data_IF_151821540629
#
_entry.id   IF_151821540629
#
_cell.length_a   1.000
_cell.length_b   1.000
_cell.length_c   1.000
_cell.angle_alpha   90.00
_cell.angle_beta   90.00
_cell.angle_gamma   90.00
#
_symmetry.space_group_name_H-M   'P 1'
#
loop_
_entity.id
_entity.type
_entity.pdbx_description
1 polymer ?
#
# COMPACT_ATOMS: atom_id res chain seq x y z
N UNK A 1 21.83 -4.19 -8.76
CA UNK A 1 21.11 -2.85 -8.63
C UNK A 1 20.02 -2.94 -10.05
N UNK A 2 18.54 -2.99 -9.01
CA UNK A 2 17.36 -3.19 -9.38
C UNK A 2 16.84 -1.76 -10.68
N UNK A 3 16.73 -2.76 -12.31
CA UNK A 3 16.84 -1.86 -13.32
C UNK A 3 15.65 -1.25 -13.36
N UNK A 4 15.06 -0.59 -12.00
CA UNK A 4 13.70 0.02 -12.15
C UNK A 4 12.43 -0.92 -11.54
N UNK A 5 12.66 -2.08 -11.36
CA UNK A 5 11.68 -3.15 -10.85
C UNK A 5 11.03 -3.24 -9.53
N UNK A 6 12.16 -2.43 -8.42
CA UNK A 6 11.74 -2.39 -7.47
C UNK A 6 11.99 -1.20 -6.39
N UNK A 7 11.47 -0.66 -5.49
CA UNK A 7 11.64 0.60 -5.17
C UNK A 7 11.64 0.15 -3.39
N UNK A 8 12.04 1.10 -2.26
CA UNK A 8 11.11 0.70 -1.01
C UNK A 8 11.63 2.37 -0.53
N UNK A 9 10.12 2.34 0.23
CA UNK A 9 9.97 4.07 0.80
C UNK A 9 9.77 3.66 2.15
N UNK A 10 10.53 4.69 3.26
CA UNK A 10 10.90 4.65 4.49
C UNK A 10 9.52 5.61 5.16
N UNK A 11 8.80 5.32 5.85
CA UNK A 11 7.71 5.91 6.18
C UNK A 11 8.17 6.11 8.05
N UNK A 12 8.40 7.85 8.41
CA UNK A 12 8.24 8.08 9.80
C UNK A 12 6.64 8.24 10.80
N UNK A 13 6.04 7.77 11.30
CA UNK A 13 5.02 8.39 12.25
C UNK A 13 5.53 9.01 13.41
N UNK A 14 5.04 10.14 13.72
CA UNK A 14 5.67 10.86 14.92
C UNK A 14 4.57 11.00 15.50
N UNK A 15 4.63 10.08 16.69
CA UNK A 15 3.15 10.42 17.88
C UNK A 15 4.04 10.72 19.28
N UNK A 16 2.71 11.14 19.93
CA UNK A 16 3.63 11.74 22.05
C UNK A 16 3.59 11.11 22.65
N UNK A 17 4.14 9.50 22.07
CA UNK A 17 4.91 8.51 23.04
C UNK A 17 6.31 7.88 22.34
N UNK A 18 6.45 8.72 20.90
CA UNK A 18 7.68 7.90 20.23
C UNK A 18 7.23 8.02 18.97
N UNK A 19 8.39 7.95 17.87
CA UNK A 19 8.33 7.53 16.77
C UNK A 19 8.06 5.87 16.20
N UNK A 20 7.45 5.73 15.59
CA UNK A 20 7.52 4.58 14.94
C UNK A 20 7.64 4.91 13.07
N UNK A 21 8.42 3.43 13.12
CA UNK A 21 8.52 3.61 11.39
C UNK A 21 8.03 2.45 10.75
N UNK A 22 8.16 2.62 9.25
CA UNK A 22 7.00 1.92 8.34
C UNK A 22 7.84 1.57 6.68
N UNK A 23 7.96 0.42 6.49
CA UNK A 23 8.48 0.36 4.88
C UNK A 23 7.38 -0.53 4.22
N UNK A 24 7.22 0.73 2.73
CA UNK A 24 6.27 -0.07 1.66
C UNK A 24 8.06 -0.37 0.86
N UNK A 25 7.83 -1.56 0.58
CA UNK A 25 9.05 -2.24 -0.62
C UNK A 25 7.65 -2.80 -1.65
N UNK A 26 8.40 -2.46 -2.71
CA UNK A 26 7.44 -2.62 -4.61
C UNK A 26 8.24 -3.31 -4.44
N UNK A 27 7.60 -4.56 -5.63
CA UNK A 27 8.67 -4.94 -6.68
C UNK A 27 7.51 -5.59 -7.96
N UNK A 28 8.03 -4.98 -9.04
CA UNK A 28 7.49 -5.20 -10.56
C UNK A 28 7.40 -6.31 -11.26
N UNK A 29 6.41 -7.21 -11.70
CA UNK A 29 6.46 -8.30 -12.08
C UNK A 29 6.21 -7.99 -13.38
N UNK A 30 7.47 -8.33 -15.01
CA UNK A 30 7.41 -8.33 -16.16
C UNK A 30 6.35 -9.15 -16.58
N UNK A 31 6.35 -10.26 -16.36
CA UNK A 31 5.54 -11.41 -16.52
C UNK A 31 4.16 -10.76 -16.74
N UNK A 32 3.59 -10.39 -15.67
CA UNK A 32 2.43 -9.90 -15.19
C UNK A 32 1.65 -8.56 -15.72
N UNK A 33 3.27 -7.80 -15.68
CA UNK A 33 2.97 -6.52 -15.36
C UNK A 33 2.10 -5.44 -14.30
N UNK A 34 2.36 -6.42 -13.10
CA UNK A 34 1.54 -5.93 -12.07
C UNK A 34 2.93 -5.45 -10.99
N UNK A 35 2.83 -4.75 -9.73
CA UNK A 35 3.28 -4.47 -8.99
C UNK A 35 3.00 -5.21 -7.65
N UNK A 36 3.63 -5.38 -6.93
CA UNK A 36 2.92 -6.26 -5.87
C UNK A 36 4.09 -5.09 -4.29
N UNK A 37 2.86 -4.44 -3.67
CA UNK A 37 3.46 -3.88 -2.48
C UNK A 37 3.65 -4.72 -1.06
N UNK A 38 4.45 -4.59 -0.20
CA UNK A 38 4.70 -5.24 1.19
C UNK A 38 4.93 -3.64 2.18
N UNK A 39 4.12 -4.03 2.89
CA UNK A 39 4.23 -3.58 3.86
C UNK A 39 5.06 -4.41 5.33
N UNK A 40 5.98 -3.19 6.27
CA UNK A 40 6.78 -3.73 7.37
C UNK A 40 6.43 -2.66 8.18
N UNK A 41 6.23 -2.93 9.12
CA UNK A 41 5.81 -2.44 10.32
C UNK A 41 6.51 -2.47 11.78
N UNK A 42 7.55 -1.67 11.87
CA UNK A 42 8.92 -1.28 12.64
C UNK A 42 8.44 -1.66 14.43
N UNK A 43 6.99 -1.64 14.64
CA UNK A 43 6.54 -2.20 15.93
C UNK A 43 6.53 -3.32 16.02
N UNK A 44 6.18 -4.48 14.88
CA UNK A 44 6.25 -6.23 14.80
C UNK A 44 7.41 -6.03 14.04
N UNK A 45 8.81 -6.43 14.21
CA UNK A 45 9.98 -6.71 13.09
C UNK A 45 9.54 -8.27 12.43
N UNK A 46 9.26 -8.90 13.44
CA UNK A 46 8.91 -10.17 13.34
C UNK A 46 7.67 -10.79 13.05
N UNK A 47 6.66 -9.89 12.80
CA UNK A 47 5.60 -10.63 12.56
C UNK A 47 5.58 -10.24 10.97
N UNK A 48 4.46 -11.74 10.36
CA UNK A 48 4.08 -12.32 9.38
C UNK A 48 3.86 -11.01 8.27
N UNK A 49 4.39 -10.97 7.47
CA UNK A 49 4.29 -10.13 6.15
C UNK A 49 2.55 -10.57 5.70
N UNK A 50 2.17 -9.95 5.38
CA UNK A 50 0.53 -9.92 4.83
C UNK A 50 0.95 -10.47 3.52
N UNK A 51 0.10 -11.21 2.52
CA UNK A 51 0.25 -10.97 1.38
C UNK A 51 0.04 -9.72 0.35
N UNK A 52 1.22 -9.38 -0.68
CA UNK A 52 1.23 -8.21 -1.27
C UNK A 52 0.20 -7.87 -1.67
N UNK A 53 -0.28 -6.16 -1.79
CA UNK A 53 -1.10 -5.45 -2.81
C UNK A 53 -0.65 -5.96 -4.47
N UNK A 54 -1.32 -6.14 -5.01
CA UNK A 54 -0.93 -6.41 -6.30
C UNK A 54 -2.18 -5.49 -7.12
N UNK A 55 -1.35 -5.31 -8.24
CA UNK A 55 -1.93 -3.85 -9.10
C UNK A 55 -1.37 -3.38 -10.23
N UNK A 56 -1.97 -1.94 -10.60
CA UNK A 56 -1.26 -1.04 -11.98
C UNK A 56 -1.97 -0.06 -11.73
N UNK A 57 -1.30 1.01 -12.97
CA UNK A 57 -1.95 1.83 -12.85
C UNK A 57 -2.85 1.65 -14.76
N UNK A 58 -4.10 2.08 -14.50
CA UNK A 58 -4.76 1.97 -15.41
C UNK A 58 -5.37 3.24 -16.02
N UNK A 59 -5.28 4.25 -16.93
CA UNK A 59 -5.83 5.45 -16.94
C UNK A 59 -5.63 6.42 -16.09
N UNK A 60 -4.71 6.46 -15.45
CA UNK A 60 -4.28 7.29 -14.29
C UNK A 60 -4.45 7.21 -12.65
N UNK A 61 -4.90 5.93 -12.59
CA UNK A 61 -5.92 5.57 -11.29
C UNK A 61 -4.92 4.04 -11.05
N UNK A 62 -4.02 4.43 -10.35
CA UNK A 62 -3.40 2.51 -9.66
C UNK A 62 -4.93 2.03 -8.56
N UNK A 63 -4.88 1.34 -9.16
CA UNK A 63 -5.52 0.00 -7.96
C UNK A 63 -4.65 -0.92 -7.53
N UNK A 64 -4.85 -1.64 -6.50
CA UNK A 64 -3.92 -2.75 -6.17
C UNK A 64 -5.05 -3.37 -5.02
N UNK A 65 -5.29 -4.63 -4.73
CA UNK A 65 -5.92 -5.55 -4.05
C UNK A 65 -4.83 -6.45 -3.29
N UNK A 66 -5.15 -7.10 -2.14
CA UNK A 66 -4.55 -8.34 -1.00
C UNK A 66 -6.00 -8.86 -0.76
N UNK A 67 -5.86 -9.98 -0.39
CA UNK A 67 -6.72 -10.88 0.81
C UNK A 67 -5.87 -10.97 1.89
N UNK A 68 -5.99 -10.92 2.71
CA UNK A 68 -5.36 -10.91 4.32
C UNK A 68 -6.22 -11.97 5.15
N UNK A 69 -5.51 -12.40 6.58
CA UNK A 69 -6.28 -12.17 7.47
C UNK A 69 -6.22 -11.36 8.77
N UNK A 70 -7.16 -10.68 9.32
CA UNK A 70 -7.24 -10.04 10.60
C UNK A 70 -7.98 -10.64 11.19
N UNK A 71 -7.29 -11.20 13.06
CA UNK A 71 -8.07 -11.79 13.77
C UNK A 71 -8.90 -12.62 13.54
N UNK A 72 -7.67 -13.52 12.79
CA UNK A 72 -8.81 -14.85 12.19
C UNK A 72 -9.71 -14.61 11.04
N UNK A 73 -10.49 -13.40 10.49
CA UNK A 73 -11.27 -13.09 9.91
C UNK A 73 -10.30 -13.11 8.28
N UNK A 74 -11.30 -13.35 7.23
CA UNK A 74 -10.59 -13.16 6.10
C UNK A 74 -11.11 -11.00 5.77
N UNK A 75 -10.38 -11.03 4.98
CA UNK A 75 -10.38 -9.32 4.77
C UNK A 75 -9.92 -8.98 3.60
N UNK A 76 -9.94 -8.31 3.17
CA UNK A 76 -9.72 -7.77 1.59
C UNK A 76 -9.08 -5.98 1.81
N UNK A 77 -7.41 -5.25 1.31
CA UNK A 77 -7.24 -4.50 1.26
C UNK A 77 -7.46 -3.59 -0.26
N UNK A 78 -7.64 -2.79 -0.23
CA UNK A 78 -6.88 -1.67 -1.56
C UNK A 78 -6.32 -0.83 -1.35
N UNK A 79 -5.32 -0.17 -1.82
CA UNK A 79 -4.71 0.59 -2.25
C UNK A 79 -5.46 1.56 -3.70
N UNK A 80 -5.66 2.33 -3.64
CA UNK A 80 -6.04 3.53 -4.95
C UNK A 80 -4.88 4.53 -4.82
N UNK A 81 -4.18 4.55 -6.19
CA UNK A 81 -3.48 5.60 -6.14
C UNK A 81 -4.43 6.79 -7.24
N UNK A 82 -4.72 8.28 -6.97
CA UNK A 82 -5.29 9.05 -7.83
C UNK A 82 -4.53 10.21 -8.10
N UNK A 83 -5.41 11.09 -9.15
CA UNK A 83 -4.80 12.46 -8.73
C UNK A 83 -3.20 12.58 -8.85
N UNK A 84 -2.64 11.66 -9.93
CA UNK A 84 -1.64 11.72 -9.98
C UNK A 84 -0.95 12.86 -11.43
N UNK A 85 0.05 13.69 -10.86
CA UNK A 85 0.08 14.96 -11.84
C UNK A 85 2.01 15.19 -11.49
N UNK A 86 2.68 15.75 -12.56
CA UNK A 86 3.59 16.54 -12.13
C UNK A 86 4.06 16.74 -10.46
N UNK A 87 3.51 17.28 -10.08
CA UNK A 87 3.44 17.83 -8.61
C UNK A 87 2.00 17.57 -7.70
N UNK A 88 1.32 16.55 -7.94
CA UNK A 88 0.77 16.21 -6.68
C UNK A 88 0.44 14.49 -6.99
N UNK A 89 -0.40 14.26 -5.88
CA UNK A 89 -0.82 12.66 -6.21
C UNK A 89 -1.68 12.33 -4.56
N UNK A 90 -2.89 11.54 -4.84
CA UNK A 90 -3.32 11.11 -3.77
C UNK A 90 -3.67 9.48 -3.91
N UNK A 91 -3.37 9.30 -2.44
CA UNK A 91 -3.16 7.58 -2.15
C UNK A 91 -4.46 7.57 -0.80
N UNK A 92 -5.46 6.65 -0.76
CA UNK A 92 -6.12 5.76 -0.17
C UNK A 92 -6.40 4.53 0.24
N UNK A 93 -6.27 4.08 1.21
CA UNK A 93 -6.38 2.80 1.72
C UNK A 93 -8.09 2.70 2.09
N UNK A 94 -8.51 1.50 1.81
CA UNK A 94 -9.76 0.87 1.92
C UNK A 94 -9.77 -0.08 2.70
N UNK A 95 -10.38 -0.72 3.26
CA UNK A 95 -10.66 -2.34 3.74
C UNK A 95 -11.93 -2.43 3.46
N UNK A 96 -12.42 -4.38 2.97
CA UNK A 96 -13.71 -4.68 3.16
C UNK A 96 -13.91 -6.07 4.10
N UNK A 97 -14.59 -5.82 4.98
CA UNK A 97 -15.01 -7.49 5.37
C UNK A 97 -15.44 -8.20 4.59
N UNK A 98 -16.37 -8.22 3.69
CA UNK A 98 -17.42 -8.85 3.10
C UNK A 98 -17.08 -9.15 1.67
N UNK A 99 -15.98 -9.25 0.98
CA UNK A 99 -15.22 -9.99 0.19
C UNK A 99 -15.51 -8.95 -1.50
N UNK A 100 -15.43 -7.33 -0.73
CA UNK A 100 -15.07 -5.91 -1.60
C UNK A 100 -16.34 -5.73 -2.17
N UNK A 101 -17.53 -6.04 -1.46
CA UNK A 101 -19.07 -5.84 -1.57
C UNK A 101 -18.95 -4.44 -1.39
N UNK A 102 -18.69 -3.97 0.19
CA UNK A 102 -18.67 -2.58 0.56
C UNK A 102 -17.67 -2.01 1.22
N UNK A 103 -17.01 -1.05 1.12
CA UNK A 103 -15.40 -0.38 1.35
C UNK A 103 -15.41 0.49 2.21
N UNK A 104 -14.66 0.54 3.53
CA UNK A 104 -14.24 1.78 4.23
C UNK A 104 -13.42 2.08 3.86
N UNK A 105 -13.13 3.33 3.77
CA UNK A 105 -11.58 4.06 3.67
C UNK A 105 -10.90 4.70 4.56
N UNK A 106 -10.01 4.02 5.24
CA UNK A 106 -9.69 4.51 6.67
C UNK A 106 -8.03 4.73 6.47
N UNK A 107 -7.39 4.94 5.60
CA UNK A 107 -6.39 6.33 5.40
C UNK A 107 -6.37 6.60 4.57
N UNK A 108 -5.85 7.77 4.23
CA UNK A 108 -5.56 8.72 3.11
C UNK A 108 -4.30 9.59 2.79
N UNK A 109 -3.48 9.60 2.41
CA UNK A 109 -2.17 10.92 1.92
C UNK A 109 -2.78 11.62 0.64
N UNK A 110 -2.43 13.31 0.85
CA UNK A 110 -2.13 13.93 -0.29
C UNK A 110 -0.50 14.03 -0.23
N UNK A 111 0.36 13.94 -1.58
CA UNK A 111 1.04 14.12 -2.02
C UNK A 111 1.04 15.88 -2.44
N UNK A 112 1.97 17.08 -2.62
CA UNK A 112 2.19 17.82 -2.76
C UNK A 112 3.75 17.62 -2.98
N UNK A 113 4.64 18.36 -3.60
CA UNK A 113 5.43 18.94 -4.25
C UNK A 113 5.74 20.61 -4.39
N UNK A 114 6.73 20.72 -3.42
CA UNK A 114 6.95 22.63 -3.35
C UNK A 114 7.86 22.67 -3.86
#
# INVERSE_FOLDING_TARGET
MADGSANVEEHTFVWPTGNTHGIALRAYDSKTGLWAIWWVDSRDPHGKLDPPVQGRFENGVGTFDSDYVADGKPMRVRFVWSHVSADSARWEQATSADNGQTWDTNWMIAFERM
#
